data_IF_339743564671
#
_entry.id   IF_339743564671
#
_cell.length_a   1.000
_cell.length_b   1.000
_cell.length_c   1.000
_cell.angle_alpha   90.00
_cell.angle_beta   90.00
_cell.angle_gamma   90.00
#
_symmetry.space_group_name_H-M   'P 1'
#
loop_
_entity.id
_entity.type
_entity.pdbx_description
1 polymer ?
#
# COMPACT_ATOMS: atom_id res chain seq x y z
N UNK A 1 -8.34 7.48 30.70
CA UNK A 1 -7.87 7.56 29.34
C UNK A 1 -6.65 7.01 28.96
N UNK A 2 -6.30 6.66 27.37
CA UNK A 2 -5.25 5.99 27.41
C UNK A 2 -4.23 6.44 27.38
N UNK A 3 -3.05 5.86 27.91
CA UNK A 3 -1.48 6.74 27.94
C UNK A 3 -0.94 7.01 26.23
N UNK A 4 -0.01 8.04 25.81
CA UNK A 4 0.69 8.52 24.65
C UNK A 4 0.33 8.51 23.75
N UNK A 5 -0.30 9.99 24.01
CA UNK A 5 -1.38 10.74 22.74
C UNK A 5 -0.63 10.93 21.67
N UNK A 6 0.82 10.91 21.54
CA UNK A 6 1.15 11.12 20.41
C UNK A 6 1.56 10.29 19.49
N UNK A 7 1.44 8.28 20.02
CA UNK A 7 1.93 7.60 19.22
C UNK A 7 1.58 7.82 17.64
N UNK A 8 0.21 8.35 16.92
CA UNK A 8 -0.09 8.87 16.19
C UNK A 8 0.64 9.59 14.76
N UNK A 9 1.27 10.44 15.92
CA UNK A 9 1.98 11.62 15.05
C UNK A 9 3.64 10.77 14.74
N UNK A 10 4.16 9.62 14.88
CA UNK A 10 5.06 8.87 15.22
C UNK A 10 5.50 8.65 13.45
N UNK A 11 6.68 9.02 13.02
CA UNK A 11 7.03 8.73 11.51
C UNK A 11 7.89 7.71 11.76
N UNK A 12 7.95 6.89 10.96
CA UNK A 12 9.12 5.70 10.54
C UNK A 12 9.85 6.07 9.65
N UNK A 13 11.01 6.39 10.00
CA UNK A 13 12.53 6.74 8.87
C UNK A 13 13.46 5.97 7.56
N UNK A 14 12.57 4.40 8.36
CA UNK A 14 13.54 3.27 7.20
C UNK A 14 12.40 2.64 7.25
N UNK A 15 12.92 1.83 6.21
CA UNK A 15 11.91 0.74 6.04
C UNK A 15 11.70 -0.40 7.15
N UNK A 16 13.11 -0.78 7.29
CA UNK A 16 13.67 -1.54 8.43
C UNK A 16 12.55 -1.43 9.30
N UNK A 17 12.01 -0.32 9.77
CA UNK A 17 11.46 -0.11 11.42
C UNK A 17 10.53 -0.40 10.79
N UNK A 18 9.89 -0.31 9.79
CA UNK A 18 8.24 -1.20 9.32
C UNK A 18 8.58 -2.81 9.39
N UNK A 19 9.02 -3.51 9.38
CA UNK A 19 9.71 -4.67 9.25
C UNK A 19 9.86 -5.35 10.73
N UNK A 20 10.62 -4.06 11.45
CA UNK A 20 10.27 -4.55 12.65
C UNK A 20 9.22 -4.40 13.90
N UNK A 21 8.09 -3.43 13.06
CA UNK A 21 6.88 -4.45 12.82
C UNK A 21 5.56 -4.97 12.81
N UNK A 22 6.64 -5.74 12.22
CA UNK A 22 6.08 -7.12 11.32
C UNK A 22 4.96 -6.44 10.16
N UNK A 23 5.34 -5.16 9.63
CA UNK A 23 4.60 -4.79 8.12
C UNK A 23 5.48 -5.34 6.95
N UNK A 24 4.72 -6.11 6.27
CA UNK A 24 5.55 -6.53 4.82
C UNK A 24 5.04 -5.31 3.86
N UNK A 25 5.81 -5.17 2.70
CA UNK A 25 5.47 -4.48 1.72
C UNK A 25 4.24 -4.33 1.03
N UNK A 26 3.21 -3.78 0.59
CA UNK A 26 1.91 -4.15 0.03
C UNK A 26 2.26 -3.38 -1.64
N UNK A 27 2.25 -4.48 -2.53
CA UNK A 27 1.97 -4.31 -3.40
C UNK A 27 0.68 -3.31 -4.00
N UNK A 28 0.95 -2.43 -5.10
CA UNK A 28 -0.23 -1.78 -5.58
C UNK A 28 -0.64 -2.58 -7.03
N UNK A 29 -2.20 -2.41 -6.94
CA UNK A 29 -2.75 -3.18 -8.16
C UNK A 29 -2.74 -2.87 -9.39
N UNK A 30 -2.01 -1.59 -9.85
CA UNK A 30 -1.57 -0.92 -10.62
C UNK A 30 -0.20 -1.65 -11.33
N UNK A 31 0.43 -2.00 -10.56
CA UNK A 31 1.90 -2.60 -10.60
C UNK A 31 1.40 -4.43 -11.37
N UNK A 32 0.52 -4.81 -10.75
CA UNK A 32 0.31 -6.35 -11.23
C UNK A 32 -0.50 -5.99 -12.24
N UNK A 33 -0.84 -7.78 -13.06
CA UNK A 33 -1.42 -7.80 -14.21
C UNK A 33 -2.47 -8.21 -14.10
N UNK A 34 -3.17 -8.10 -15.38
CA UNK A 34 -4.79 -8.03 -15.25
C UNK A 34 -5.53 -9.50 -14.64
N UNK A 35 -5.03 -10.37 -14.52
CA UNK A 35 -5.57 -11.09 -13.48
C UNK A 35 -5.14 -11.25 -12.59
N UNK A 36 -4.23 -10.24 -12.01
CA UNK A 36 -3.82 -10.83 -10.15
C UNK A 36 -4.97 -9.44 -10.16
N UNK A 37 -5.30 -8.28 -10.32
CA UNK A 37 -5.82 -7.16 -9.92
C UNK A 37 -6.74 -6.45 -11.25
N UNK A 38 -7.67 -5.84 -10.60
CA UNK A 38 -8.57 -5.23 -11.66
C UNK A 38 -8.31 -3.70 -12.32
N UNK A 39 -6.88 -3.66 -11.71
CA UNK A 39 -6.04 -2.28 -12.34
C UNK A 39 -4.91 -2.78 -13.01
N UNK A 40 -4.60 -4.33 -13.31
CA UNK A 40 -3.26 -4.76 -13.84
C UNK A 40 -3.19 -4.58 -15.59
N UNK A 41 -2.06 -4.45 -15.78
CA UNK A 41 -1.72 -4.47 -17.22
C UNK A 41 -2.22 -2.78 -18.29
N UNK A 42 -2.13 -3.02 -19.25
CA UNK A 42 -2.12 -1.83 -20.06
C UNK A 42 -0.52 -1.38 -19.72
N UNK A 43 0.28 -0.46 -20.95
CA UNK A 43 1.11 -0.12 -21.52
C UNK A 43 1.08 1.12 -20.95
N UNK A 44 2.53 1.29 -20.30
CA UNK A 44 2.74 2.05 -19.09
C UNK A 44 2.06 2.06 -17.82
N UNK A 45 2.08 3.38 -17.46
CA UNK A 45 1.29 3.26 -15.83
C UNK A 45 0.29 3.95 -16.38
N UNK A 46 -1.22 3.10 -16.19
CA UNK A 46 -2.65 3.48 -16.38
C UNK A 46 -2.92 3.30 -14.90
N UNK A 47 -4.56 4.28 -14.70
CA UNK A 47 -4.93 4.03 -13.25
C UNK A 47 -6.61 3.32 -13.38
N UNK A 48 -6.48 2.32 -14.49
CA UNK A 48 -7.10 0.78 -14.66
C UNK A 48 -8.23 1.22 -15.29
N UNK A 49 -8.52 2.66 -15.44
CA UNK A 49 -9.70 3.74 -15.89
C UNK A 49 -11.02 3.39 -15.55
N UNK A 50 -11.24 2.92 -14.13
CA UNK A 50 -12.73 2.23 -13.62
C UNK A 50 -12.74 2.60 -11.87
N UNK A 51 -13.61 2.98 -11.69
CA UNK A 51 -13.79 3.32 -10.06
C UNK A 51 -12.85 2.40 -9.36
N UNK A 52 -12.44 2.94 -8.18
CA UNK A 52 -11.64 2.57 -6.67
C UNK A 52 -11.88 1.20 -6.16
N UNK A 53 -11.55 -0.21 -6.65
CA UNK A 53 -11.90 -1.63 -6.39
C UNK A 53 -10.98 -2.28 -5.33
N UNK A 54 -11.10 -3.22 -4.65
CA UNK A 54 -10.32 -3.87 -3.62
C UNK A 54 -9.91 -5.52 -4.67
N UNK A 55 -9.02 -6.07 -4.62
CA UNK A 55 -8.91 -7.06 -5.03
C UNK A 55 -9.76 -8.25 -4.92
#
# INVERSE_FOLDING_TARGET
MVSNPNHGIRRLGKVEQSRWLGRRPIVRGVAMNPVDYPYGGGEGRMKGGRPSVSP
#
